data_IF_019070491971
#
_entry.id   IF_019070491971
#
_cell.length_a   1.000
_cell.length_b   1.000
_cell.length_c   1.000
_cell.angle_alpha   90.00
_cell.angle_beta   90.00
_cell.angle_gamma   90.00
#
_symmetry.space_group_name_H-M   'P 1'
#
loop_
_entity.id
_entity.type
_entity.pdbx_description
1 polymer ?
#
# COMPACT_ATOMS: atom_id res chain seq x y z
N UNK A 1 7.84 22.27 -37.99
CA UNK A 1 7.28 22.75 -36.93
C UNK A 1 6.87 21.00 -36.20
N UNK A 2 8.16 20.77 -35.23
CA UNK A 2 8.05 20.17 -34.73
C UNK A 2 6.95 19.59 -33.53
N UNK A 3 5.78 18.98 -33.34
CA UNK A 3 5.34 18.80 -32.20
C UNK A 3 5.24 18.28 -31.16
N UNK A 4 5.97 18.14 -29.92
CA UNK A 4 6.38 17.72 -29.15
C UNK A 4 5.70 17.12 -28.28
N UNK A 5 5.00 16.06 -28.54
CA UNK A 5 3.91 15.14 -28.41
C UNK A 5 4.82 14.69 -26.28
N UNK A 6 5.18 15.40 -25.65
CA UNK A 6 5.96 14.91 -24.63
C UNK A 6 5.24 14.67 -23.55
N UNK A 7 3.70 15.08 -23.52
CA UNK A 7 2.87 15.87 -22.29
C UNK A 7 2.27 14.13 -21.50
N UNK A 8 2.05 13.29 -22.23
CA UNK A 8 0.84 12.17 -21.59
C UNK A 8 1.59 11.23 -20.77
N UNK A 9 2.54 11.00 -21.58
CA UNK A 9 3.65 9.83 -20.87
C UNK A 9 4.60 10.15 -19.77
N UNK A 10 4.81 11.22 -19.42
CA UNK A 10 4.69 12.36 -17.93
C UNK A 10 3.73 12.32 -17.25
N UNK A 11 2.65 12.39 -17.36
CA UNK A 11 1.96 12.51 -16.63
C UNK A 11 1.05 10.96 -15.91
N UNK A 12 1.08 10.22 -16.53
CA UNK A 12 0.66 8.99 -15.85
C UNK A 12 2.23 8.22 -15.00
N UNK A 13 3.14 8.86 -15.51
CA UNK A 13 4.48 8.34 -14.84
C UNK A 13 4.65 8.34 -13.27
N UNK A 14 4.36 9.71 -12.61
CA UNK A 14 4.34 9.57 -10.86
C UNK A 14 2.56 8.89 -10.77
N UNK A 15 1.83 8.46 -10.90
CA UNK A 15 0.84 7.50 -10.48
C UNK A 15 1.48 6.08 -10.60
N UNK A 16 2.10 5.19 -11.70
CA UNK A 16 2.46 4.22 -11.79
C UNK A 16 3.59 4.12 -10.93
N UNK A 17 4.59 4.98 -10.83
CA UNK A 17 5.63 5.22 -10.19
C UNK A 17 5.49 4.44 -8.64
N UNK A 18 4.04 5.64 -7.78
CA UNK A 18 3.63 5.54 -7.07
C UNK A 18 3.50 4.31 -6.46
N UNK A 19 2.37 3.42 -7.82
CA UNK A 19 1.78 2.03 -7.49
C UNK A 19 3.00 1.30 -7.32
N UNK A 20 3.76 1.37 -8.33
CA UNK A 20 5.17 0.36 -7.96
C UNK A 20 5.88 -0.04 -6.75
N UNK A 21 5.94 1.54 -6.89
CA UNK A 21 6.91 2.00 -5.24
C UNK A 21 6.47 0.82 -4.15
N UNK A 22 4.58 1.30 -4.10
CA UNK A 22 4.07 0.61 -3.07
C UNK A 22 3.83 -0.82 -3.40
N UNK A 23 3.87 -1.43 -4.41
CA UNK A 23 3.70 -2.90 -4.81
C UNK A 23 5.19 -3.27 -3.97
N UNK A 24 6.16 -3.00 -4.61
CA UNK A 24 7.03 -3.70 -4.25
C UNK A 24 7.44 -3.07 -2.81
N UNK A 25 7.75 -2.22 -1.88
CA UNK A 25 7.63 -2.19 -0.11
C UNK A 25 6.50 -2.91 0.27
N UNK A 26 5.71 -2.78 0.00
CA UNK A 26 4.32 -3.97 0.35
C UNK A 26 5.42 -5.16 0.08
N UNK A 27 4.86 -5.90 -0.87
CA UNK A 27 5.77 -7.19 -1.04
C UNK A 27 7.06 -7.53 -0.64
N UNK A 28 8.28 -6.37 -0.49
CA UNK A 28 9.17 -6.87 0.89
C UNK A 28 8.52 -6.99 2.11
N UNK A 29 7.92 -5.97 2.53
CA UNK A 29 7.28 -6.19 3.56
C UNK A 29 6.67 -7.45 4.49
N UNK A 30 5.98 -8.08 3.17
CA UNK A 30 5.51 -9.56 3.53
C UNK A 30 6.21 -10.52 3.64
N UNK A 31 7.69 -10.76 2.89
CA UNK A 31 8.19 -11.32 3.77
C UNK A 31 9.19 -11.86 4.98
N UNK A 32 9.06 -11.25 5.95
CA UNK A 32 8.71 -11.40 7.17
C UNK A 32 7.66 -11.88 7.70
N UNK A 33 6.77 -11.43 7.50
CA UNK A 33 5.08 -12.10 8.23
C UNK A 33 5.07 -13.51 7.57
N UNK A 34 5.16 -13.81 6.36
CA UNK A 34 5.21 -15.07 6.07
C UNK A 34 6.36 -15.94 6.26
N UNK A 35 8.04 -15.48 6.78
CA UNK A 35 8.87 -15.87 6.99
C UNK A 35 9.08 -16.00 8.60
N UNK A 36 8.56 -15.59 9.54
CA UNK A 36 8.48 -15.72 10.92
C UNK A 36 7.42 -14.86 11.56
N UNK A 37 5.97 -15.27 10.87
CA UNK A 37 4.89 -15.11 12.05
C UNK A 37 4.78 -15.32 13.12
N UNK A 38 5.34 -15.85 13.74
CA UNK A 38 5.86 -16.24 14.87
C UNK A 38 6.19 -15.69 15.96
N UNK A 39 7.57 -15.28 15.46
CA UNK A 39 8.26 -14.32 16.23
C UNK A 39 7.81 -12.71 15.61
N UNK A 40 7.04 -12.51 14.74
CA UNK A 40 6.57 -11.46 14.97
C UNK A 40 5.40 -11.30 15.76
N UNK A 41 4.15 -12.26 16.36
CA UNK A 41 3.53 -12.30 17.05
C UNK A 41 4.02 -11.90 18.43
N UNK A 42 4.76 -12.87 18.82
CA UNK A 42 5.50 -12.45 19.91
C UNK A 42 6.32 -11.14 20.14
N UNK A 43 6.62 -10.20 18.85
CA UNK A 43 6.91 -9.01 18.94
C UNK A 43 5.69 -7.81 18.98
N UNK A 44 4.74 -8.14 18.63
CA UNK A 44 3.89 -7.11 17.96
C UNK A 44 2.69 -7.22 19.00
N UNK A 45 2.49 -8.22 19.65
CA UNK A 45 1.24 -9.23 20.34
C UNK A 45 0.05 -9.06 19.42
N UNK A 46 0.19 -9.23 18.21
CA UNK A 46 -0.67 -9.84 17.40
C UNK A 46 -0.52 -11.36 16.77
N UNK A 47 -2.30 -11.72 17.25
CA UNK A 47 -2.15 -13.43 17.12
C UNK A 47 -1.03 -14.11 15.45
N UNK A 48 -0.44 -14.82 15.75
CA UNK A 48 0.62 -15.26 14.52
C UNK A 48 -0.12 -15.51 12.92
N UNK A 49 -1.65 -16.26 13.28
CA UNK A 49 -2.13 -16.61 12.37
C UNK A 49 -2.60 -15.15 11.63
N UNK A 50 -2.82 -14.18 12.38
CA UNK A 50 -3.05 -13.07 11.53
C UNK A 50 -1.94 -12.22 11.33
N UNK A 51 -0.59 -12.65 11.53
CA UNK A 51 0.37 -11.83 11.25
C UNK A 51 1.09 -12.69 9.92
N UNK A 52 0.88 -13.94 9.73
CA UNK A 52 0.84 -14.82 8.38
C UNK A 52 -0.50 -14.41 7.55
N UNK A 53 -1.24 -14.04 8.09
CA UNK A 53 -2.47 -13.93 6.89
C UNK A 53 -2.31 -12.47 6.15
N UNK A 54 -1.83 -11.79 7.03
CA UNK A 54 -1.06 -10.27 6.91
C UNK A 54 -0.31 -10.48 5.39
N UNK A 55 1.13 -11.17 5.98
CA UNK A 55 2.24 -11.77 5.15
C UNK A 55 1.61 -11.92 3.53
N UNK A 56 0.69 -13.16 3.54
CA UNK A 56 0.60 -13.47 2.21
C UNK A 56 -0.52 -12.34 1.76
N UNK A 57 -1.43 -11.88 2.26
CA UNK A 57 -2.26 -11.08 1.89
C UNK A 57 -1.25 -10.02 0.72
N UNK A 58 0.00 -9.44 2.03
CA UNK A 58 1.05 -7.92 1.26
C UNK A 58 1.73 -8.75 0.05
N UNK A 59 1.87 -9.80 -0.15
CA UNK A 59 2.78 -10.60 -1.49
C UNK A 59 2.04 -10.75 -2.42
N UNK A 60 0.56 -11.09 -2.49
CA UNK A 60 -0.62 -11.41 -3.48
C UNK A 60 -0.67 -9.41 -4.19
N UNK A 61 -0.53 -8.44 -2.54
CA UNK A 61 -1.01 -8.15 -3.35
C UNK A 61 0.25 -6.67 -4.00
N UNK A 62 1.38 -7.02 -3.78
CA UNK A 62 2.49 -6.42 -4.29
C UNK A 62 2.16 -7.29 -5.73
N UNK A 63 2.11 -8.17 -5.98
CA UNK A 63 1.95 -8.60 -7.35
C UNK A 63 1.08 -8.36 -8.10
N UNK A 64 -0.26 -7.89 -7.17
CA UNK A 64 -1.93 -7.47 -8.13
C UNK A 64 -1.27 -5.89 -8.55
N UNK A 65 -0.92 -5.44 -7.70
CA UNK A 65 -0.38 -3.77 -8.14
C UNK A 65 0.75 -3.52 -8.74
N UNK A 66 1.67 -3.96 -9.05
CA UNK A 66 2.91 -3.95 -9.90
C UNK A 66 2.41 -4.20 -11.10
N UNK A 67 1.26 -5.41 -11.43
CA UNK A 67 0.60 -5.98 -12.44
C UNK A 67 -0.02 -4.38 -13.05
N UNK A 68 -1.34 -4.25 -12.29
CA UNK A 68 -2.02 -2.95 -12.48
C UNK A 68 -1.28 -2.01 -12.69
N UNK A 69 -0.50 -1.19 -12.15
CA UNK A 69 1.17 -0.23 -12.37
C UNK A 69 1.11 -0.73 -14.15
N UNK A 70 1.10 -1.94 -14.60
CA UNK A 70 1.68 -2.11 -15.93
C UNK A 70 0.65 -1.70 -17.26
N UNK A 71 -0.62 -1.41 -17.07
CA UNK A 71 -1.71 -1.50 -17.44
C UNK A 71 -1.65 -0.18 -18.48
N UNK A 72 -2.67 -0.30 -19.28
CA UNK A 72 -2.44 0.59 -20.53
C UNK A 72 -3.44 1.87 -19.68
N UNK A 73 -4.76 1.04 -19.41
CA UNK A 73 -5.84 1.85 -18.74
C UNK A 73 -5.51 1.54 -16.67
N UNK A 74 -4.70 2.34 -16.35
CA UNK A 74 -4.11 2.44 -14.96
C UNK A 74 -5.17 2.26 -14.21
N UNK A 75 -6.25 3.51 -14.98
CA UNK A 75 -7.25 4.90 -13.60
C UNK A 75 -7.76 3.49 -12.81
N UNK A 76 -8.45 2.34 -13.23
CA UNK A 76 -9.39 1.51 -12.28
C UNK A 76 -8.59 0.61 -11.20
N UNK A 77 -7.43 0.44 -11.43
CA UNK A 77 -6.38 -0.07 -10.58
C UNK A 77 -5.93 0.94 -9.74
N UNK A 78 -5.26 2.13 -9.93
CA UNK A 78 -5.39 3.37 -9.13
C UNK A 78 -5.89 3.24 -7.91
N UNK A 79 -7.52 3.72 -8.69
CA UNK A 79 -8.54 3.54 -7.65
C UNK A 79 -8.69 2.17 -6.33
N UNK A 80 -8.55 0.85 -7.21
CA UNK A 80 -8.77 -0.02 -6.14
C UNK A 80 -7.31 0.31 -4.98
N UNK A 81 -6.52 0.72 -5.65
CA UNK A 81 -4.98 0.76 -5.04
C UNK A 81 -5.42 1.80 -3.50
N UNK A 82 -5.56 3.40 -3.86
CA UNK A 82 -5.53 4.45 -3.35
C UNK A 82 -6.66 4.00 -2.23
N UNK A 83 -7.73 3.04 -2.22
CA UNK A 83 -8.74 2.82 -1.73
C UNK A 83 -8.61 1.23 -0.44
N UNK A 84 -7.96 0.42 -0.61
CA UNK A 84 -7.03 -0.25 -0.35
C UNK A 84 -6.28 0.13 0.92
N UNK A 85 -5.35 1.18 0.85
CA UNK A 85 -4.21 2.10 1.26
C UNK A 85 -5.04 2.60 2.16
N UNK A 86 -6.22 3.37 1.76
CA UNK A 86 -7.35 4.34 2.91
C UNK A 86 -8.22 3.26 3.61
N UNK A 87 -7.70 1.95 3.75
CA UNK A 87 -8.60 1.14 4.21
C UNK A 87 -7.95 0.51 5.18
N UNK A 88 -6.89 0.45 4.79
CA UNK A 88 -5.63 -0.28 5.43
C UNK A 88 -5.33 0.85 6.84
N UNK A 89 -5.14 2.03 6.09
CA UNK A 89 -5.05 3.46 7.26
C UNK A 89 -5.78 3.55 8.42
N UNK A 90 -6.98 3.47 7.86
CA UNK A 90 -8.75 3.62 8.87
C UNK A 90 -8.30 2.22 9.87
N UNK A 91 -7.86 0.66 8.98
CA UNK A 91 -8.01 -0.41 10.03
C UNK A 91 -6.85 -0.03 11.06
N UNK A 92 -5.93 -0.01 10.87
CA UNK A 92 -4.43 -0.07 11.41
C UNK A 92 -5.14 1.08 12.88
N UNK A 93 -5.32 2.22 12.44
CA UNK A 93 -5.89 3.04 13.56
C UNK A 93 -7.06 2.82 14.19
N UNK A 94 -7.97 2.06 13.84
CA UNK A 94 -9.12 1.43 14.42
C UNK A 94 -8.96 0.63 15.46
N UNK A 95 -7.81 -0.77 15.03
CA UNK A 95 -7.19 -1.24 15.56
C UNK A 95 -6.80 -0.95 16.58
N UNK A 96 -6.00 -0.29 16.60
CA UNK A 96 -5.35 0.49 17.97
C UNK A 96 -6.14 1.23 18.49
N UNK A 97 -7.15 1.65 18.28
CA UNK A 97 -8.33 2.86 19.48
C UNK A 97 -9.18 1.78 19.92
N UNK A 98 -9.42 0.32 18.89
CA UNK A 98 -10.31 -0.46 19.66
C UNK A 98 -9.88 -1.20 20.79
N UNK A 99 -8.48 -1.60 20.93
CA UNK A 99 -7.87 -2.47 21.59
C UNK A 99 -7.69 -3.88 21.01
N UNK A 100 -7.78 -3.66 19.93
CA UNK A 100 -8.07 -4.96 19.49
C UNK A 100 -7.43 -6.72 19.80
N UNK A 101 -5.98 -6.03 20.16
CA UNK A 101 -5.17 -6.84 20.23
C UNK A 101 -4.23 -5.96 21.12
N UNK A 102 -3.45 -7.16 22.24
CA UNK A 102 -2.37 -6.82 23.59
C UNK A 102 -1.18 -6.31 22.88
N UNK A 103 -1.12 -5.19 22.42
CA UNK A 103 -0.16 -4.36 21.58
C UNK A 103 1.18 -4.25 22.17
N UNK A 104 2.45 -4.92 22.18
CA UNK A 104 3.42 -4.04 22.42
C UNK A 104 4.15 -3.41 22.32
N UNK A 105 4.70 -2.21 22.66
CA UNK A 105 5.08 -0.90 22.29
C UNK A 105 6.05 -0.89 20.51
N UNK A 106 6.21 -2.02 20.47
CA UNK A 106 6.97 -2.37 19.02
C UNK A 106 5.40 -2.65 18.25
N UNK A 107 4.40 -3.34 18.63
CA UNK A 107 2.68 -3.85 17.87
C UNK A 107 2.50 -2.51 17.34
N UNK A 108 2.46 -1.38 18.36
CA UNK A 108 1.92 -0.22 18.02
C UNK A 108 2.88 0.79 17.34
N UNK A 109 3.59 1.09 17.19
CA UNK A 109 4.91 1.44 16.48
C UNK A 109 4.50 0.76 14.97
N UNK A 110 4.46 -0.36 14.71
CA UNK A 110 4.39 -1.31 13.65
C UNK A 110 3.26 -0.93 12.92
N UNK A 111 2.14 -0.71 13.96
CA UNK A 111 0.79 -0.60 12.97
C UNK A 111 0.51 0.43 12.88
N UNK A 112 0.71 2.04 13.80
CA UNK A 112 0.62 3.00 13.27
C UNK A 112 1.54 3.38 12.18
N UNK A 113 2.68 3.03 12.19
CA UNK A 113 3.67 3.13 11.33
C UNK A 113 3.17 2.64 10.02
N UNK A 114 2.75 1.45 9.84
CA UNK A 114 1.66 1.10 8.51
C UNK A 114 0.70 2.23 8.24
N UNK A 115 0.02 2.77 9.15
CA UNK A 115 -1.22 3.91 8.93
C UNK A 115 -0.78 4.76 8.51
N UNK A 116 0.81 5.47 8.86
CA UNK A 116 0.83 6.46 8.40
C UNK A 116 1.45 6.56 7.10
N UNK A 117 2.00 5.34 6.68
CA UNK A 117 2.60 4.56 5.51
C UNK A 117 1.34 4.54 4.11
N UNK A 118 0.43 3.81 4.72
CA UNK A 118 -0.32 3.64 3.55
C UNK A 118 -1.08 5.16 3.37
N UNK A 119 -1.51 5.93 4.63
CA UNK A 119 -1.74 7.07 4.60
C UNK A 119 -1.00 8.10 3.48
N UNK A 120 0.29 8.12 3.41
CA UNK A 120 1.46 8.65 2.82
C UNK A 120 0.83 8.14 1.11
N UNK A 121 1.31 7.22 1.12
CA UNK A 121 1.38 6.57 -0.11
C UNK A 121 0.06 6.48 -1.12
N UNK A 122 -1.03 6.41 -0.42
CA UNK A 122 -2.27 6.37 -0.73
C UNK A 122 -2.86 7.70 -1.24
N UNK A 123 -1.91 9.06 -0.69
CA UNK A 123 -1.92 10.77 -0.80
C UNK A 123 -1.19 10.46 -2.21
N UNK A 124 0.16 10.20 -2.38
CA UNK A 124 0.66 10.63 -3.52
C UNK A 124 0.13 10.15 -4.65
N UNK A 125 -0.50 8.75 -4.81
CA UNK A 125 -1.01 7.99 -5.53
C UNK A 125 -2.18 8.52 -6.36
N UNK A 126 -3.30 9.37 -4.80
CA UNK A 126 -4.59 10.20 -4.96
C UNK A 126 -3.80 11.52 -6.24
N UNK A 127 -2.97 11.91 -5.93
CA UNK A 127 -2.74 13.50 -5.91
C UNK A 127 -2.22 12.98 -7.53
N UNK A 128 -0.93 11.97 -7.65
CA UNK A 128 -1.20 11.34 -9.37
C UNK A 128 -2.46 11.16 -10.18
N UNK A 129 -3.43 10.43 -9.64
CA UNK A 129 -4.65 9.92 -10.42
C UNK A 129 -5.50 11.47 -10.22
N UNK A 130 -5.53 12.32 -9.84
CA UNK A 130 -6.19 13.48 -9.85
C UNK A 130 -5.15 14.32 -11.20
N UNK A 131 -3.76 14.35 -11.42
CA UNK A 131 -3.33 14.84 -12.46
C UNK A 131 -3.65 14.34 -13.93
N UNK A 132 -4.42 13.05 -14.01
CA UNK A 132 -4.49 12.40 -14.86
C UNK A 132 -6.27 12.90 -15.03
N UNK A 133 -6.81 13.14 -14.24
CA UNK A 133 -8.57 13.43 -14.06
C UNK A 133 -8.88 15.12 -14.81
N UNK A 134 -7.71 15.82 -14.34
CA UNK A 134 -7.83 17.10 -15.09
C UNK A 134 -8.02 17.56 -16.47
N UNK A 135 -7.52 16.60 -17.16
CA UNK A 135 -7.30 17.16 -18.51
C UNK A 135 -8.44 16.05 -19.61
N UNK A 136 -9.39 15.67 -19.10
CA UNK A 136 -10.29 14.79 -20.06
C UNK A 136 -11.79 15.96 -19.93
#
# INVERSE_FOLDING_TARGET
MTTITATTGARDGLLRFAMRLDAVLVGIVGIPFVAAGEWLSSLTGVPAAVEYGLGVFFLIYGVVVYWLAGRERVRPGAIATITANALFTVGFIAAEVAGIWPLTAWGVALLLGGALYTAVIGTVQFVGLRRLGVNR
#
